data_IF_716403574076
#
_entry.id   IF_716403574076
#
_cell.length_a   1.000
_cell.length_b   1.000
_cell.length_c   1.000
_cell.angle_alpha   90.00
_cell.angle_beta   90.00
_cell.angle_gamma   90.00
#
_symmetry.space_group_name_H-M   'P 1'
#
loop_
_entity.id
_entity.type
_entity.pdbx_description
1 polymer ?
#
# COMPACT_ATOMS: atom_id res chain seq x y z
N UNK A 1 -28.65 -8.05 7.66
CA UNK A 1 -28.18 -8.93 6.43
C UNK A 1 -27.09 -7.93 5.36
N UNK A 2 -25.92 -8.23 5.48
CA UNK A 2 -24.71 -7.66 4.35
C UNK A 2 -24.89 -9.12 3.60
N UNK A 3 -25.31 -9.13 2.22
CA UNK A 3 -24.61 -9.94 1.10
C UNK A 3 -23.97 -9.88 0.98
N UNK A 4 -22.51 -10.75 1.29
CA UNK A 4 -21.16 -11.20 0.49
C UNK A 4 -21.67 -11.37 -0.52
N UNK A 5 -21.91 -10.43 -1.90
CA UNK A 5 -21.93 -11.00 -3.21
C UNK A 5 -20.59 -12.11 -3.47
N UNK A 6 -21.42 -12.97 -4.19
CA UNK A 6 -19.71 -14.48 -4.28
C UNK A 6 -18.98 -13.58 -5.18
N UNK A 7 -17.98 -12.95 -5.01
CA UNK A 7 -16.73 -12.75 -5.90
C UNK A 7 -15.87 -13.69 -5.95
N UNK A 8 -15.87 -14.31 -6.74
CA UNK A 8 -15.27 -15.62 -7.49
C UNK A 8 -13.98 -14.86 -7.71
N UNK A 9 -13.28 -15.44 -6.99
CA UNK A 9 -11.71 -15.29 -7.31
C UNK A 9 -11.19 -16.13 -8.46
N UNK A 10 -10.13 -15.95 -9.27
CA UNK A 10 -9.83 -16.69 -10.56
C UNK A 10 -8.47 -16.92 -10.42
N UNK A 11 -7.50 -17.67 -10.88
CA UNK A 11 -6.26 -17.74 -11.26
C UNK A 11 -5.97 -16.19 -12.33
N UNK A 12 -4.83 -15.52 -12.15
CA UNK A 12 -4.97 -14.57 -12.53
C UNK A 12 -4.96 -13.16 -12.33
N UNK A 13 -6.55 -13.13 -11.35
CA UNK A 13 -7.19 -11.72 -10.60
C UNK A 13 -6.43 -11.24 -9.67
N UNK A 14 -5.90 -9.57 -10.02
CA UNK A 14 -5.21 -9.11 -9.01
C UNK A 14 -6.05 -8.89 -7.60
N UNK A 15 -5.23 -8.53 -6.71
CA UNK A 15 -5.80 -8.37 -5.35
C UNK A 15 -5.06 -7.56 -4.77
N UNK A 16 -5.97 -6.36 -3.92
CA UNK A 16 -6.30 -6.37 -2.56
C UNK A 16 -6.06 -6.86 -1.61
N UNK A 17 -5.34 -7.43 -0.31
CA UNK A 17 -5.89 -8.19 1.12
C UNK A 17 -5.20 -7.08 1.83
N UNK A 18 -5.98 -7.56 2.77
CA UNK A 18 -5.37 -7.26 4.38
C UNK A 18 -5.82 -8.31 5.55
N UNK A 19 -4.51 -8.01 6.19
CA UNK A 19 -4.28 -9.14 7.41
C UNK A 19 -4.49 -8.39 8.61
N UNK A 20 -5.20 -9.27 9.34
CA UNK A 20 -5.24 -8.51 11.08
C UNK A 20 -4.06 -9.03 11.51
N UNK A 21 -3.97 -7.45 12.34
CA UNK A 21 -2.64 -8.21 12.96
C UNK A 21 -2.64 -7.71 14.39
N UNK A 22 -3.89 -7.94 14.95
CA UNK A 22 -4.47 -7.10 16.24
C UNK A 22 -4.89 -5.85 15.98
N UNK A 23 -3.87 -5.13 16.35
CA UNK A 23 -4.15 -3.31 16.48
C UNK A 23 -4.43 -2.64 14.51
N UNK A 24 -3.84 -3.04 13.99
CA UNK A 24 -4.04 -2.73 12.58
C UNK A 24 -3.90 -3.98 11.45
N UNK A 25 -3.80 -3.58 10.06
CA UNK A 25 -4.05 -4.46 9.28
C UNK A 25 -2.72 -4.05 8.51
N UNK A 26 -2.09 -5.03 8.37
CA UNK A 26 -0.79 -5.50 7.17
C UNK A 26 -1.55 -5.55 5.56
N UNK A 27 -0.99 -5.37 4.71
CA UNK A 27 -1.76 -5.13 3.18
C UNK A 27 -0.81 -6.50 2.08
N UNK A 28 -1.74 -7.04 1.53
CA UNK A 28 -0.74 -7.87 0.40
C UNK A 28 -1.27 -6.94 -0.80
N UNK A 29 -0.87 -6.80 -1.83
CA UNK A 29 -0.93 -6.84 -3.39
C UNK A 29 -0.28 -7.59 -4.17
N UNK A 30 -1.27 -8.49 -5.08
CA UNK A 30 -0.84 -9.24 -5.32
C UNK A 30 -1.42 -10.04 -6.68
N UNK A 31 -1.11 -11.38 -7.21
CA UNK A 31 -2.06 -12.07 -7.85
C UNK A 31 -2.62 -13.47 -7.24
N UNK A 32 -3.65 -13.74 -7.79
CA UNK A 32 -4.43 -15.01 -7.10
C UNK A 32 -3.50 -16.34 -8.31
N UNK A 33 -2.86 -17.27 -7.48
CA UNK A 33 -2.40 -18.08 -8.45
C UNK A 33 -3.00 -19.21 -8.01
N UNK A 34 -3.65 -19.65 -6.99
CA UNK A 34 -4.74 -21.07 -7.13
C UNK A 34 -5.66 -20.63 -5.85
N UNK A 35 -7.24 -20.81 -5.89
CA UNK A 35 -8.30 -20.81 -5.01
C UNK A 35 -8.61 -22.22 -4.33
N UNK A 36 -8.28 -22.00 -3.09
CA UNK A 36 -8.22 -23.59 -2.64
C UNK A 36 -9.51 -22.99 -1.46
N UNK A 37 -11.15 -24.02 -2.14
CA UNK A 37 -12.05 -23.85 -0.36
C UNK A 37 -12.18 -22.54 -0.09
N UNK A 38 -11.98 -21.94 0.92
CA UNK A 38 -12.14 -20.88 1.70
C UNK A 38 -10.42 -19.73 1.52
N UNK A 39 -9.28 -19.76 0.85
CA UNK A 39 -8.13 -19.26 1.36
C UNK A 39 -8.09 -19.27 -0.50
N UNK A 40 -6.88 -18.02 -0.73
CA UNK A 40 -6.27 -17.82 -1.87
C UNK A 40 -4.92 -17.91 -1.47
N UNK A 41 -4.62 -18.69 -2.20
CA UNK A 41 -2.88 -18.62 -2.35
C UNK A 41 -2.66 -17.08 -3.76
N UNK A 42 -1.77 -16.69 -2.90
CA UNK A 42 -1.32 -15.35 -3.68
C UNK A 42 -0.06 -15.10 -3.33
N UNK A 43 0.62 -14.45 -4.99
CA UNK A 43 2.00 -14.13 -5.56
C UNK A 43 2.18 -12.52 -5.18
N UNK A 44 2.95 -12.36 -4.70
CA UNK A 44 2.90 -10.84 -4.15
C UNK A 44 4.07 -10.21 -3.56
N UNK A 45 3.31 -8.79 -3.08
CA UNK A 45 3.80 -8.22 -2.08
C UNK A 45 3.41 -7.93 -0.34
N UNK A 46 3.40 -7.91 0.67
CA UNK A 46 3.36 -7.78 2.02
C UNK A 46 4.15 -6.57 2.11
N UNK A 47 3.24 -5.71 3.03
CA UNK A 47 3.49 -4.39 2.70
C UNK A 47 2.52 -3.60 4.52
N UNK A 48 4.09 -3.77 5.25
CA UNK A 48 3.46 -3.14 6.87
C UNK A 48 3.59 -1.85 6.93
N UNK A 49 2.75 -0.83 7.53
CA UNK A 49 2.90 0.25 7.76
C UNK A 49 3.62 0.56 9.16
N UNK A 50 4.82 0.48 8.66
CA UNK A 50 5.69 0.85 10.04
C UNK A 50 5.70 2.02 11.04
N UNK A 51 6.01 3.18 9.54
CA UNK A 51 5.84 5.09 9.76
C UNK A 51 4.58 5.09 10.52
N UNK A 52 3.23 4.19 10.50
CA UNK A 52 2.25 4.90 11.24
C UNK A 52 2.05 4.42 12.38
N UNK A 53 2.38 3.30 12.72
CA UNK A 53 2.81 2.52 13.72
C UNK A 53 3.80 2.93 14.90
N UNK A 54 4.47 3.58 14.19
CA UNK A 54 5.58 4.60 15.11
C UNK A 54 5.01 5.64 15.26
N UNK A 55 4.02 6.13 14.76
CA UNK A 55 3.59 7.79 15.20
C UNK A 55 2.34 7.01 16.08
N UNK A 56 1.83 5.83 16.38
CA UNK A 56 0.69 5.21 17.01
C UNK A 56 1.72 5.42 18.50
N UNK A 57 2.66 4.48 18.59
CA UNK A 57 3.57 4.57 19.55
C UNK A 57 3.73 5.72 20.44
N UNK A 58 4.35 7.15 20.09
CA UNK A 58 5.03 8.25 20.20
C UNK A 58 3.55 9.29 20.38
N UNK A 59 2.34 8.57 20.21
CA UNK A 59 1.05 10.04 20.29
C UNK A 59 0.99 10.89 19.48
N UNK A 60 1.57 10.63 17.73
CA UNK A 60 1.67 11.80 17.12
C UNK A 60 0.98 11.11 16.06
N UNK A 61 0.13 10.14 16.10
CA UNK A 61 -0.94 10.17 14.92
C UNK A 61 -1.79 10.43 14.68
N UNK A 62 -2.45 11.51 13.86
CA UNK A 62 -3.41 12.11 13.73
C UNK A 62 -5.03 11.15 13.72
N UNK A 63 -5.68 11.51 13.90
CA UNK A 63 -7.25 10.43 14.13
C UNK A 63 -7.50 9.94 12.78
N UNK A 64 -7.81 10.67 11.76
CA UNK A 64 -8.34 10.28 10.42
C UNK A 64 -7.02 8.85 9.66
N UNK A 65 -6.16 8.78 10.39
CA UNK A 65 -4.78 7.68 10.05
C UNK A 65 -5.63 6.68 11.29
N UNK A 66 -5.86 6.29 11.74
CA UNK A 66 -6.44 4.85 12.75
C UNK A 66 -7.35 4.10 11.95
N UNK A 67 -8.37 5.30 10.87
CA UNK A 67 -9.05 4.31 10.36
C UNK A 67 -8.62 3.60 9.16
N UNK A 68 -7.46 4.37 8.98
CA UNK A 68 -6.58 3.55 7.38
C UNK A 68 -5.48 2.94 7.94
N UNK A 69 -5.17 2.30 9.21
CA UNK A 69 -4.56 1.39 10.00
C UNK A 69 -5.53 0.05 10.04
N UNK A 70 -7.07 0.51 10.59
CA UNK A 70 -7.74 -0.83 10.58
C UNK A 70 -8.57 -1.21 9.69
N UNK A 71 -8.86 -0.40 8.71
CA UNK A 71 -9.35 -0.21 7.41
C UNK A 71 -8.73 -0.31 6.45
N UNK A 72 -7.53 -0.70 5.85
CA UNK A 72 -6.82 0.03 4.68
C UNK A 72 -7.72 -1.04 3.70
N UNK A 73 -7.76 0.25 2.75
CA UNK A 73 -8.56 -0.14 1.24
C UNK A 73 -7.75 0.29 0.30
N UNK A 74 -7.83 0.26 -1.20
CA UNK A 74 -7.36 0.51 -2.44
C UNK A 74 -7.21 2.22 -2.58
N UNK A 75 -8.30 3.03 -1.67
CA UNK A 75 -8.48 4.25 -2.21
C UNK A 75 -7.88 4.58 -0.93
N UNK A 76 -7.85 4.38 -0.11
CA UNK A 76 -6.66 4.94 1.15
C UNK A 76 -5.29 4.39 1.38
N UNK A 77 -5.17 3.63 0.36
CA UNK A 77 -3.29 2.60 0.53
C UNK A 77 -2.43 3.83 0.25
N UNK A 78 -2.73 5.40 -0.17
CA UNK A 78 -1.86 6.35 -0.38
C UNK A 78 -1.49 7.00 0.68
N UNK A 79 -2.28 6.75 2.06
CA UNK A 79 -2.24 7.59 3.19
C UNK A 79 -1.18 6.67 3.87
N UNK A 80 -0.83 5.33 3.40
CA UNK A 80 0.10 4.14 3.93
C UNK A 80 1.82 4.30 3.68
N UNK A 81 1.40 4.43 2.07
CA UNK A 81 2.75 4.72 1.31
C UNK A 81 3.51 6.02 1.26
N UNK A 82 2.35 7.01 2.24
CA UNK A 82 3.55 8.26 2.47
C UNK A 82 3.68 8.30 3.28
N UNK A 83 3.89 6.81 3.89
CA UNK A 83 4.96 6.93 5.30
C UNK A 83 5.78 5.93 4.67
N UNK A 84 6.42 5.47 6.24
CA UNK A 84 7.23 4.39 5.92
C UNK A 84 6.87 3.24 6.11
N UNK A 85 7.17 1.90 4.86
CA UNK A 85 7.00 0.78 5.37
C UNK A 85 7.83 -0.20 5.01
N UNK A 86 7.43 -1.43 5.84
CA UNK A 86 8.30 -2.54 5.51
C UNK A 86 7.92 -3.71 4.83
N UNK A 87 8.60 -3.95 3.60
CA UNK A 87 8.09 -4.90 2.30
C UNK A 87 8.67 -5.54 2.14
N UNK A 88 7.99 -7.51 2.31
CA UNK A 88 8.36 -8.37 1.68
C UNK A 88 7.65 -8.97 0.40
N UNK A 89 9.01 -10.21 0.23
CA UNK A 89 7.94 -11.37 -0.90
C UNK A 89 6.67 -11.83 0.00
N UNK A 90 5.97 -11.85 -0.77
CA UNK A 90 4.82 -12.71 -0.29
C UNK A 90 4.13 -14.15 -0.99
N UNK A 91 4.49 -15.07 -0.53
CA UNK A 91 4.52 -16.73 -1.65
C UNK A 91 3.10 -17.40 -0.63
N UNK A 92 2.08 -16.95 -0.42
CA UNK A 92 1.08 -17.86 0.71
C UNK A 92 -0.45 -17.84 0.85
N UNK A 93 -0.82 -18.13 1.69
CA UNK A 93 -2.43 -18.22 1.69
C UNK A 93 -2.81 -17.33 2.45
N UNK A 94 -3.73 -16.49 2.11
CA UNK A 94 -4.83 -15.65 3.05
C UNK A 94 -6.43 -16.67 3.08
N UNK A 95 -6.48 -16.95 4.26
CA UNK A 95 -7.98 -17.42 4.64
C UNK A 95 -8.48 -16.25 4.97
N UNK A 96 -9.64 -16.72 3.90
CA UNK A 96 -11.30 -15.60 3.71
C UNK A 96 -11.91 -15.44 4.88
N UNK A 97 -10.99 -15.03 5.98
CA UNK A 97 -12.39 -15.21 7.42
C UNK A 97 -12.82 -13.45 7.58
N UNK A 98 -13.53 -13.23 8.62
CA UNK A 98 -14.01 -12.24 8.74
C UNK A 98 -13.11 -11.08 9.74
N UNK A 99 -11.75 -11.32 9.72
CA UNK A 99 -10.64 -10.26 9.87
C UNK A 99 -9.71 -9.90 8.70
N UNK A 100 -9.49 -10.88 7.44
CA UNK A 100 -8.90 -10.80 6.78
C UNK A 100 -9.69 -10.79 5.44
N UNK A 101 -9.68 -9.17 4.87
CA UNK A 101 -10.53 -9.09 3.72
C UNK A 101 -9.67 -9.12 2.29
N UNK A 102 -9.98 -9.61 1.05
CA UNK A 102 -9.71 -9.42 -0.57
C UNK A 102 -10.55 -9.23 -1.02
N UNK A 103 -9.92 -8.25 -1.99
CA UNK A 103 -11.12 -7.14 -2.70
C UNK A 103 -10.40 -7.51 -3.95
N UNK A 104 -10.95 -7.80 -5.17
CA UNK A 104 -10.56 -7.29 -6.62
C UNK A 104 -9.60 -6.03 -6.84
N UNK A 105 -8.59 -5.85 -7.49
CA UNK A 105 -8.65 -4.35 -8.36
C UNK A 105 -8.05 -5.17 -9.76
N UNK A 106 -8.29 -3.84 -10.42
CA UNK A 106 -8.05 -3.80 -11.81
C UNK A 106 -6.22 -3.96 -11.71
N UNK A 107 -5.65 -4.33 -13.02
CA UNK A 107 -4.02 -4.44 -13.44
C UNK A 107 -3.50 -2.90 -13.06
N UNK A 108 -4.31 -2.16 -13.49
CA UNK A 108 -3.73 -0.91 -13.49
C UNK A 108 -3.30 -0.31 -12.35
N UNK A 109 -4.52 -0.36 -11.51
CA UNK A 109 -4.39 0.14 -9.73
C UNK A 109 -3.45 -0.91 -9.41
N UNK A 110 -3.45 -2.19 -9.38
CA UNK A 110 -1.92 -3.52 -9.12
C UNK A 110 -0.64 -2.60 -9.38
N UNK A 111 -0.42 -2.34 -10.58
CA UNK A 111 1.09 -2.03 -11.71
C UNK A 111 1.38 -0.45 -10.58
N UNK A 112 0.24 0.09 -10.05
CA UNK A 112 0.30 1.60 -9.82
C UNK A 112 1.38 1.10 -8.28
N UNK A 113 0.33 0.11 -7.54
CA UNK A 113 0.75 0.06 -6.20
C UNK A 113 2.15 -0.76 -5.92
N UNK A 114 2.15 -1.43 -7.14
CA UNK A 114 3.64 -2.29 -7.21
C UNK A 114 4.80 -1.69 -7.52
N UNK A 115 4.28 -0.77 -8.19
CA UNK A 115 5.69 0.56 -8.94
C UNK A 115 5.63 1.13 -7.84
N UNK A 116 4.80 1.55 -6.66
CA UNK A 116 5.13 2.07 -5.81
C UNK A 116 6.00 1.90 -4.64
N UNK A 117 5.85 0.97 -4.49
CA UNK A 117 6.65 -0.08 -3.56
C UNK A 117 7.86 -0.37 -4.04
N UNK A 118 8.00 -1.41 -5.10
CA UNK A 118 9.61 -1.46 -6.26
C UNK A 118 10.37 -0.15 -6.08
N UNK A 119 9.52 0.67 -6.43
CA UNK A 119 10.76 2.29 -7.15
C UNK A 119 11.40 2.75 -5.75
N UNK A 120 10.45 2.49 -4.39
CA UNK A 120 10.68 2.66 -3.07
C UNK A 120 10.48 4.31 -2.92
N UNK A 121 9.11 4.45 -3.11
CA UNK A 121 8.79 6.17 -3.24
C UNK A 121 8.00 6.62 -1.48
N UNK A 122 7.83 5.29 -1.05
CA UNK A 122 7.68 5.42 0.30
C UNK A 122 8.37 5.78 0.97
N UNK A 123 9.89 5.42 0.95
CA UNK A 123 11.21 5.52 1.80
C UNK A 123 11.08 7.13 1.73
N UNK A 124 11.47 7.65 0.06
CA UNK A 124 11.93 9.01 -0.64
C UNK A 124 10.33 9.73 -0.29
N UNK A 125 9.22 9.72 0.10
CA UNK A 125 7.80 10.36 0.64
C UNK A 125 8.52 10.65 2.12
N UNK A 126 8.21 9.56 2.77
CA UNK A 126 8.44 9.47 4.33
C UNK A 126 9.48 10.40 5.00
N UNK A 127 10.98 10.83 4.13
CA UNK A 127 12.00 11.05 4.54
C UNK A 127 11.44 12.94 4.42
N UNK A 128 11.09 13.10 3.43
CA UNK A 128 10.57 14.18 2.77
C UNK A 128 9.71 15.06 3.51
N UNK A 129 8.70 14.25 4.05
CA UNK A 129 7.70 14.31 4.82
C UNK A 129 8.24 14.80 5.85
N UNK A 130 9.34 14.35 6.86
CA UNK A 130 9.39 13.93 7.82
C UNK A 130 10.49 15.36 8.39
N UNK A 131 11.23 15.24 9.45
CA UNK A 131 12.10 16.45 10.26
C UNK A 131 13.51 15.48 9.91
N UNK A 132 13.65 14.46 9.15
CA UNK A 132 14.91 14.10 8.41
C UNK A 132 16.06 15.10 8.23
N UNK A 133 17.41 14.92 8.65
CA UNK A 133 18.94 15.89 8.41
C UNK A 133 19.12 15.72 6.77
N UNK A 134 18.71 14.98 6.10
CA UNK A 134 18.77 13.97 4.94
C UNK A 134 17.36 14.63 4.04
N UNK A 135 16.39 15.16 4.52
CA UNK A 135 15.15 16.00 3.69
C UNK A 135 15.45 16.42 2.51
N UNK A 136 16.68 17.40 2.56
CA UNK A 136 16.85 18.02 1.29
C UNK A 136 17.23 17.01 -0.35
N UNK A 137 18.19 16.21 0.41
CA UNK A 137 18.51 15.10 -0.50
C UNK A 137 17.59 14.03 -1.07
N UNK A 138 16.59 13.68 0.00
CA UNK A 138 15.49 12.67 -0.85
C UNK A 138 14.33 13.20 -1.45
N UNK A 139 14.43 14.76 -1.57
CA UNK A 139 13.68 15.58 -2.29
C UNK A 139 14.03 16.22 -3.24
N UNK A 140 15.97 16.09 -3.63
CA UNK A 140 16.62 15.81 -5.24
C UNK A 140 15.91 14.68 -5.52
N UNK A 141 16.55 13.15 -4.80
CA UNK A 141 16.11 12.38 -5.31
C UNK A 141 14.41 11.61 -5.88
N UNK A 142 13.83 12.09 -4.65
CA UNK A 142 12.65 12.12 -5.20
C UNK A 142 12.03 12.97 -6.52
N UNK A 143 12.40 14.08 -6.93
CA UNK A 143 11.89 14.75 -7.98
C UNK A 143 13.21 13.88 -9.38
N UNK A 144 13.98 13.63 -8.93
CA UNK A 144 14.96 12.91 -10.24
C UNK A 144 14.34 11.48 -10.39
N UNK A 145 14.16 10.56 -9.73
CA UNK A 145 13.10 9.47 -9.89
C UNK A 145 12.00 10.13 -10.25
N UNK A 146 11.15 11.26 -10.14
CA UNK A 146 10.05 11.43 -10.59
C UNK A 146 10.11 11.61 -12.05
N UNK A 147 11.17 12.37 -12.36
CA UNK A 147 11.41 12.62 -13.90
C UNK A 147 11.62 11.24 -14.65
N UNK A 148 12.29 10.10 -14.23
CA UNK A 148 12.34 9.15 -15.26
C UNK A 148 11.46 8.36 -15.17
N UNK A 149 10.44 8.55 -14.68
CA UNK A 149 9.45 7.20 -14.51
C UNK A 149 8.91 7.36 -16.23
N UNK A 150 8.92 6.26 -16.54
CA UNK A 150 8.16 6.20 -18.01
C UNK A 150 6.66 6.22 -18.01
N UNK A 151 6.06 5.91 -17.24
CA UNK A 151 4.81 5.54 -17.59
C UNK A 151 4.12 7.11 -17.06
N UNK A 152 3.58 7.57 -17.92
CA UNK A 152 3.00 9.02 -18.16
C UNK A 152 1.58 9.22 -17.40
N UNK A 153 1.27 8.18 -16.85
CA UNK A 153 0.14 8.34 -15.95
C UNK A 153 0.07 8.02 -14.75
N UNK A 154 1.08 7.03 -14.19
CA UNK A 154 1.90 6.89 -12.85
C UNK A 154 3.25 8.38 -12.35
N UNK A 155 3.42 8.65 -13.54
CA UNK A 155 4.25 9.67 -13.40
C UNK A 155 3.22 11.29 -13.12
N UNK A 156 1.89 10.97 -13.76
CA UNK A 156 1.03 12.27 -13.31
C UNK A 156 0.20 12.27 -12.06
N UNK A 157 0.16 10.62 -11.60
CA UNK A 157 -0.28 11.13 -10.43
C UNK A 157 0.87 11.16 -9.17
N UNK A 158 2.08 10.51 -9.06
CA UNK A 158 3.07 11.05 -8.17
C UNK A 158 3.19 12.41 -8.64
N UNK A 159 3.44 13.32 -9.63
CA UNK A 159 3.31 14.88 -9.63
C UNK A 159 2.37 15.49 -8.55
N UNK A 160 0.76 14.99 -9.27
CA UNK A 160 -0.25 15.59 -8.23
C UNK A 160 0.01 15.46 -6.79
N UNK A 161 0.28 14.44 -6.32
CA UNK A 161 0.41 13.84 -5.01
C UNK A 161 1.72 15.33 -4.36
N UNK A 162 3.01 14.93 -5.16
CA UNK A 162 3.87 16.24 -5.03
C UNK A 162 3.68 17.21 -4.30
N UNK A 163 3.10 18.04 -5.97
CA UNK A 163 2.05 18.79 -5.54
C UNK A 163 1.46 19.36 -4.36
N UNK A 164 0.83 18.67 -4.54
CA UNK A 164 -0.40 18.38 -3.37
C UNK A 164 0.15 18.69 -1.87
N UNK A 165 1.20 17.91 -1.64
CA UNK A 165 2.07 17.84 -0.62
C UNK A 165 2.96 18.90 -0.36
N UNK A 166 3.39 19.94 -1.32
CA UNK A 166 4.14 21.21 -1.62
C UNK A 166 5.05 20.52 -1.71
N UNK A 167 5.87 19.96 -1.71
CA UNK A 167 6.84 18.95 -2.79
C UNK A 167 7.92 19.87 -3.17
N UNK A 168 6.68 20.28 -4.65
CA UNK A 168 7.80 20.96 -5.64
C UNK A 168 6.20 21.88 -6.32
#
# INVERSE_FOLDING_TARGET
MFGFGKTSFKEGDYIFGTIYEGDYCSIIIGVVEFKHDNRLKIKGTHIKPIGLLEKVKSGKLPPRFNEVLKAPNPNNVIHILLNKVDTNDFEDYIDLTQFNSVEKINVKRFSEMDYWVKEGFPELFAMVLSQDPRRDEARKMLIDKMNSIPDAEIKRTIYAIARQLKII
#
